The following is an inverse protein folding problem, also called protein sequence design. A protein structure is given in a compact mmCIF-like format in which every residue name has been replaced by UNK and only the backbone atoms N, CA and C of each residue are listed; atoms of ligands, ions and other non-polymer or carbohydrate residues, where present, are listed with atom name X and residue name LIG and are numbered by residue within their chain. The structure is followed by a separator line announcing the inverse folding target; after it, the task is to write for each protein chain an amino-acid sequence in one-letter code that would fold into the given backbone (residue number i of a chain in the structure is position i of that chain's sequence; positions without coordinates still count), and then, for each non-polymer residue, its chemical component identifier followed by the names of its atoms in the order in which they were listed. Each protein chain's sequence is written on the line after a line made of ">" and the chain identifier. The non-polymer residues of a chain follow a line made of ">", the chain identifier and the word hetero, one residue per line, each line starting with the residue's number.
data_IF_552785684753
#
_entry.id   IF_552785684753
#
_cell.length_a   1.000
_cell.length_b   1.000
_cell.length_c   1.000
_cell.angle_alpha   90.00
_cell.angle_beta   90.00
_cell.angle_gamma   90.00
#
_symmetry.space_group_name_H-M   'P 1'
#
loop_
_entity.id
_entity.type
_entity.pdbx_description
1 polymer ?
#
# COMPACT_ATOMS: atom_id res chain seq x y z
N UNK A 1 -10.12 49.36 56.58
CA UNK A 1 -9.59 49.80 55.02
C UNK A 1 -10.83 49.93 54.29
N UNK A 2 -11.33 50.70 54.01
CA UNK A 2 -12.05 51.08 52.40
C UNK A 2 -11.68 50.52 51.17
N UNK A 3 -12.34 49.54 50.52
CA UNK A 3 -11.97 49.13 49.75
C UNK A 3 -13.23 49.88 48.66
N UNK A 4 -12.57 50.72 47.79
CA UNK A 4 -13.67 52.08 47.02
C UNK A 4 -12.99 50.82 46.11
N UNK A 5 -14.60 49.86 45.72
CA UNK A 5 -14.93 48.83 43.78
C UNK A 5 -15.14 50.62 43.06
N UNK A 6 -14.68 51.06 42.46
CA UNK A 6 -15.13 52.06 41.50
C UNK A 6 -15.97 51.36 40.90
N UNK A 7 -17.47 51.82 40.83
CA UNK A 7 -18.58 51.85 40.58
C UNK A 7 -18.81 52.17 39.05
N UNK A 8 -18.84 50.58 38.09
CA UNK A 8 -19.13 50.87 36.52
C UNK A 8 -19.87 51.74 36.81
N UNK A 9 -19.35 52.72 35.35
CA UNK A 9 -20.19 53.70 34.96
C UNK A 9 -21.25 53.02 34.42
N UNK A 10 -22.59 53.24 34.89
CA UNK A 10 -23.96 52.56 34.59
C UNK A 10 -24.51 53.64 33.53
N UNK A 11 -23.39 53.80 32.50
CA UNK A 11 -24.30 54.40 30.82
C UNK A 11 -25.11 53.30 30.78
N UNK A 12 -26.32 53.94 30.69
CA UNK A 12 -27.79 53.16 30.61
C UNK A 12 -27.28 53.26 29.18
N UNK A 13 -26.82 52.12 28.21
CA UNK A 13 -26.36 52.37 26.26
C UNK A 13 -27.99 52.77 25.61
N UNK A 14 -28.19 53.61 24.82
CA UNK A 14 -28.89 53.36 24.31
C UNK A 14 -28.81 52.35 23.43
N UNK A 15 -30.53 51.95 22.93
CA UNK A 15 -30.92 50.36 22.11
C UNK A 15 -29.95 50.63 21.07
N UNK A 16 -29.67 51.55 20.46
CA UNK A 16 -28.72 51.87 19.29
C UNK A 16 -28.18 51.14 19.49
N UNK A 17 -26.90 51.77 20.40
CA UNK A 17 -25.49 51.02 20.82
C UNK A 17 -25.61 48.93 21.15
N UNK A 18 -26.57 48.94 22.13
CA UNK A 18 -26.93 47.18 21.71
C UNK A 18 -26.75 46.97 20.40
N UNK A 19 -27.83 47.38 19.48
CA UNK A 19 -27.57 47.05 17.82
C UNK A 19 -26.38 46.89 17.49
N UNK A 20 -25.76 48.15 17.59
CA UNK A 20 -24.62 47.78 16.95
C UNK A 20 -23.38 47.01 17.28
N UNK A 21 -23.26 46.56 18.74
CA UNK A 21 -22.20 46.22 19.37
C UNK A 21 -23.29 44.60 19.04
N UNK A 22 -23.88 44.11 19.07
CA UNK A 22 -24.65 43.28 18.22
C UNK A 22 -24.14 42.82 16.56
N UNK A 23 -24.35 44.17 15.99
CA UNK A 23 -24.25 44.03 14.31
C UNK A 23 -22.04 43.44 15.14
N UNK A 24 -21.61 44.54 15.55
CA UNK A 24 -20.06 43.91 15.86
C UNK A 24 -19.73 42.73 15.85
N UNK A 25 -20.37 41.67 16.96
CA UNK A 25 -20.08 40.30 17.43
C UNK A 25 -20.88 39.57 16.34
N UNK A 26 -21.64 39.44 16.15
CA UNK A 26 -22.45 38.44 14.80
C UNK A 26 -21.02 38.76 13.73
N UNK A 27 -21.01 40.24 13.22
CA UNK A 27 -20.05 40.02 11.73
C UNK A 27 -18.59 39.67 12.26
N UNK A 28 -18.03 39.79 13.63
CA UNK A 28 -17.31 39.07 13.96
C UNK A 28 -17.08 37.64 13.66
N UNK A 29 -17.87 36.90 14.21
CA UNK A 29 -18.15 35.50 14.12
C UNK A 29 -18.86 35.07 13.08
N UNK A 30 -19.80 35.64 11.93
CA UNK A 30 -19.33 35.09 10.73
C UNK A 30 -18.70 35.66 9.56
N UNK A 31 -17.73 36.72 9.89
CA UNK A 31 -16.37 36.79 8.94
C UNK A 31 -15.31 35.41 9.36
N UNK A 32 -15.41 34.76 10.63
CA UNK A 32 -14.05 34.08 11.28
C UNK A 32 -15.23 32.68 10.68
N UNK A 33 -16.68 32.49 10.29
CA UNK A 33 -16.44 31.18 10.21
C UNK A 33 -16.39 31.33 8.42
N UNK A 34 -16.78 32.18 7.51
CA UNK A 34 -16.25 32.26 6.40
C UNK A 34 -15.01 32.24 6.12
N UNK A 35 -13.98 32.85 7.18
CA UNK A 35 -12.80 32.43 6.15
C UNK A 35 -12.30 31.59 6.97
N UNK A 36 -12.76 30.49 7.82
CA UNK A 36 -12.16 29.19 7.69
C UNK A 36 -12.79 28.52 6.98
N UNK A 37 -14.25 28.81 6.71
CA UNK A 37 -14.63 27.90 5.62
C UNK A 37 -13.55 27.85 3.94
N UNK A 38 -13.68 29.37 3.98
CA UNK A 38 -12.96 29.64 2.53
C UNK A 38 -11.22 28.66 2.75
N UNK A 39 -10.53 29.23 4.24
CA UNK A 39 -8.98 28.38 3.90
C UNK A 39 -9.28 26.79 3.71
N UNK A 40 -10.37 26.20 4.64
CA UNK A 40 -10.60 25.09 4.28
C UNK A 40 -10.51 23.76 3.08
N UNK A 41 -11.37 25.06 2.36
CA UNK A 41 -11.64 24.69 0.82
C UNK A 41 -10.41 24.97 0.42
N UNK A 42 -9.92 25.50 0.58
CA UNK A 42 -7.90 25.94 -0.05
C UNK A 42 -7.17 24.65 0.28
N UNK A 43 -7.14 24.22 1.49
CA UNK A 43 -6.13 23.70 2.01
C UNK A 43 -6.30 22.06 1.80
N UNK A 44 -7.88 21.76 1.52
CA UNK A 44 -8.10 20.52 1.45
C UNK A 44 -8.03 20.37 -0.28
N UNK A 45 -8.02 21.50 -1.02
CA UNK A 45 -7.61 21.21 -2.63
C UNK A 45 -6.14 20.92 -2.99
N UNK A 46 -5.19 21.67 -2.37
CA UNK A 46 -3.82 21.79 -2.92
C UNK A 46 -3.55 20.30 -2.11
N UNK A 47 -4.25 20.09 -1.15
CA UNK A 47 -4.09 17.94 -0.38
C UNK A 47 -4.34 17.31 -1.58
N UNK A 48 -5.31 17.69 -1.82
CA UNK A 48 -6.09 16.71 -2.79
C UNK A 48 -5.36 16.48 -4.09
N UNK A 49 -4.15 17.43 -4.45
CA UNK A 49 -3.51 17.73 -5.75
C UNK A 49 -1.89 16.57 -5.66
N UNK A 50 -1.62 16.93 -3.86
CA UNK A 50 -0.31 16.20 -3.58
C UNK A 50 -0.80 14.90 -3.43
N UNK A 51 -1.91 14.33 -3.14
CA UNK A 51 -2.43 12.83 -2.82
C UNK A 51 -2.67 12.05 -4.73
N UNK A 52 -3.28 12.97 -5.41
CA UNK A 52 -3.14 12.48 -6.80
C UNK A 52 -1.45 11.83 -7.53
N UNK A 53 -0.87 13.05 -6.88
CA UNK A 53 0.58 12.83 -7.20
C UNK A 53 1.57 11.45 -6.94
N UNK A 54 1.00 11.43 -6.02
CA UNK A 54 1.21 10.28 -4.66
C UNK A 54 0.63 9.17 -5.05
N UNK A 55 -0.46 8.91 -5.66
CA UNK A 55 -1.27 8.05 -6.17
C UNK A 55 -0.76 7.23 -7.67
N UNK A 56 -0.35 8.31 -8.38
CA UNK A 56 0.36 8.20 -9.61
C UNK A 56 1.91 7.20 -9.16
N UNK A 57 2.23 7.49 -8.35
CA UNK A 57 3.87 7.18 -7.96
C UNK A 57 3.52 5.65 -7.49
N UNK A 58 2.56 5.45 -6.61
CA UNK A 58 1.81 4.25 -6.17
C UNK A 58 1.56 3.35 -7.35
N UNK A 59 0.82 3.84 -8.75
CA UNK A 59 0.58 3.37 -9.64
C UNK A 59 1.64 2.74 -10.22
N UNK A 60 2.54 3.51 -10.35
CA UNK A 60 4.08 3.44 -11.06
C UNK A 60 5.11 1.73 -10.54
N UNK A 61 4.87 2.16 -9.18
CA UNK A 61 5.60 1.19 -8.23
C UNK A 61 5.13 -0.32 -7.91
N UNK A 62 4.01 -0.34 -8.79
CA UNK A 62 3.05 -1.37 -8.55
C UNK A 62 3.57 -2.27 -10.07
N UNK A 63 3.35 -1.49 -11.33
CA UNK A 63 3.82 -1.59 -12.27
C UNK A 63 5.06 -2.35 -12.40
N UNK A 64 6.12 -1.05 -11.69
CA UNK A 64 7.41 -2.05 -12.02
C UNK A 64 7.57 -3.06 -11.26
N UNK A 65 6.70 -3.37 -9.76
CA UNK A 65 7.05 -4.20 -9.51
C UNK A 65 5.88 -5.60 -10.03
N UNK A 66 4.99 -5.39 -10.90
CA UNK A 66 4.45 -6.74 -11.59
C UNK A 66 5.57 -7.01 -13.00
N UNK A 67 5.79 -6.25 -13.18
CA UNK A 67 6.70 -6.45 -14.08
C UNK A 67 8.82 -7.13 -13.32
N UNK A 68 8.79 -6.95 -12.79
CA UNK A 68 9.60 -7.97 -11.66
C UNK A 68 9.34 -9.24 -11.58
N UNK A 69 7.93 -9.43 -10.90
CA UNK A 69 7.48 -10.81 -10.70
C UNK A 69 6.88 -11.21 -11.94
N UNK A 70 6.75 -10.87 -13.16
CA UNK A 70 6.45 -11.43 -14.39
C UNK A 70 8.15 -11.95 -14.94
N UNK A 71 8.94 -11.33 -14.95
CA UNK A 71 10.05 -11.80 -15.12
C UNK A 71 10.38 -12.97 -14.16
N UNK A 72 10.20 -13.22 -13.30
CA UNK A 72 10.89 -13.86 -11.82
C UNK A 72 9.47 -15.22 -12.70
N UNK A 73 8.47 -15.06 -12.34
CA UNK A 73 7.76 -15.81 -12.79
C UNK A 73 8.08 -17.14 -13.96
N UNK A 74 8.12 -16.07 -15.21
CA UNK A 74 8.73 -17.02 -16.61
C UNK A 74 9.79 -17.59 -16.48
N UNK A 75 10.73 -17.23 -15.70
CA UNK A 75 12.32 -18.13 -14.97
C UNK A 75 11.57 -19.18 -14.41
N UNK A 76 10.92 -18.92 -13.40
CA UNK A 76 10.62 -20.33 -12.43
C UNK A 76 9.90 -21.00 -13.09
N UNK A 77 9.50 -20.59 -14.22
CA UNK A 77 7.84 -21.58 -14.60
C UNK A 77 9.00 -22.51 -16.16
N UNK A 78 9.91 -21.66 -16.68
CA UNK A 78 10.94 -21.59 -17.48
C UNK A 78 11.49 -23.44 -16.68
N UNK A 79 12.10 -23.03 -15.49
CA UNK A 79 12.94 -24.09 -15.10
C UNK A 79 12.25 -25.19 -14.06
N UNK A 80 10.70 -25.08 -13.57
CA UNK A 80 10.42 -26.18 -13.27
C UNK A 80 9.81 -27.12 -14.46
N UNK A 81 9.59 -26.29 -15.72
CA UNK A 81 9.20 -27.20 -17.05
C UNK A 81 10.46 -28.27 -17.45
N UNK A 82 12.07 -27.85 -17.22
CA UNK A 82 12.79 -28.64 -17.89
C UNK A 82 12.90 -29.75 -16.93
N UNK A 83 12.28 -29.35 -15.28
CA UNK A 83 12.22 -30.55 -15.03
C UNK A 83 10.99 -31.44 -14.79
N UNK A 84 10.17 -31.51 -15.23
CA UNK A 84 8.68 -32.11 -15.90
C UNK A 84 8.96 -32.45 -16.94
N UNK A 85 9.86 -31.93 -17.68
CA UNK A 85 10.39 -33.20 -19.17
C UNK A 85 11.79 -34.01 -18.66
N UNK A 86 12.20 -34.03 -18.18
CA UNK A 86 13.32 -34.51 -17.59
C UNK A 86 12.66 -35.78 -16.82
N UNK A 87 11.63 -35.30 -15.60
CA UNK A 87 10.60 -36.43 -15.22
C UNK A 87 10.16 -37.11 -16.19
N UNK A 88 9.90 -36.89 -17.42
CA UNK A 88 8.83 -37.67 -18.37
C UNK A 88 9.95 -38.70 -18.97
N UNK A 89 11.13 -38.29 -19.30
CA UNK A 89 11.85 -38.78 -20.34
C UNK A 89 12.57 -39.68 -19.16
N UNK A 90 13.18 -39.87 -17.98
CA UNK A 90 13.62 -40.60 -17.13
C UNK A 90 12.62 -41.91 -16.92
N UNK A 91 13.54 -43.22 -17.48
CA UNK A 91 12.88 -44.61 -17.55
C UNK A 91 13.60 -45.04 -16.12
N UNK A 92 14.66 -45.17 -15.44
CA UNK A 92 14.75 -45.72 -14.36
C UNK A 92 15.57 -44.96 -12.92
N UNK A 93 16.11 -43.67 -13.50
CA UNK A 93 16.84 -42.95 -12.48
C UNK A 93 16.68 -41.97 -13.12
N UNK A 94 16.36 -40.76 -11.71
CA UNK A 94 16.77 -39.58 -12.16
C UNK A 94 17.58 -38.42 -11.07
N UNK A 95 18.19 -37.28 -11.95
CA UNK A 95 19.40 -36.62 -11.18
C UNK A 95 18.65 -35.34 -10.54
N UNK A 96 18.64 -36.16 -8.71
CA UNK A 96 18.11 -35.37 -7.41
C UNK A 96 18.62 -33.94 -7.51
N UNK A 97 19.68 -33.69 -7.97
CA UNK A 97 20.63 -32.48 -7.78
C UNK A 97 19.58 -31.73 -9.03
N UNK A 98 19.56 -31.98 -10.17
CA UNK A 98 19.14 -31.17 -11.35
C UNK A 98 17.65 -30.80 -10.73
N UNK A 99 16.69 -31.52 -10.06
CA UNK A 99 15.38 -31.36 -9.66
C UNK A 99 15.33 -30.30 -8.68
N UNK A 100 16.30 -30.33 -7.83
CA UNK A 100 16.23 -29.03 -6.41
C UNK A 100 16.83 -27.85 -6.87
N UNK A 101 17.98 -27.95 -8.09
CA UNK A 101 18.11 -26.54 -8.81
C UNK A 101 17.41 -25.98 -9.74
N UNK A 102 16.31 -26.64 -9.81
CA UNK A 102 15.44 -26.20 -11.14
C UNK A 102 13.62 -26.02 -10.49
N UNK A 103 13.59 -26.99 -9.12
CA UNK A 103 12.51 -26.69 -8.52
C UNK A 103 12.13 -25.58 -7.56
N UNK A 104 10.92 -25.00 -7.12
CA UNK A 104 10.91 -23.98 -6.56
C UNK A 104 9.66 -24.29 -5.26
N UNK A 105 10.24 -23.60 -4.09
CA UNK A 105 9.25 -23.78 -3.31
C UNK A 105 8.08 -23.11 -3.13
N UNK A 106 7.97 -21.77 -3.74
CA UNK A 106 6.79 -20.62 -3.91
C UNK A 106 7.39 -19.99 -5.25
N UNK A 107 6.08 -19.12 -5.13
CA UNK A 107 6.25 -18.42 -6.65
C UNK A 107 6.01 -17.08 -5.14
N UNK A 108 6.85 -15.91 -6.05
CA UNK A 108 7.17 -14.65 -4.89
C UNK A 108 5.57 -13.93 -5.16
N UNK A 109 4.82 -13.87 -4.06
CA UNK A 109 3.39 -13.08 -4.12
C UNK A 109 3.80 -11.34 -4.49
N UNK A 110 2.75 -10.57 -5.23
CA UNK A 110 2.51 -9.49 -5.63
C UNK A 110 1.83 -8.37 -4.42
N UNK A 111 2.46 -8.18 -3.96
CA UNK A 111 1.84 -6.61 -2.62
C UNK A 111 1.50 -5.44 -3.22
N UNK A 112 -0.10 -4.82 -3.60
CA UNK A 112 -0.38 -3.91 -4.01
C UNK A 112 0.48 -2.40 -3.11
N UNK A 113 0.21 -1.69 -3.68
CA UNK A 113 1.02 -0.37 -3.28
C UNK A 113 -0.10 0.45 -3.07
N UNK A 114 -1.13 0.16 -2.15
CA UNK A 114 -2.24 1.14 -2.21
C UNK A 114 -2.88 2.25 -0.76
N UNK A 115 -1.47 2.50 -0.47
CA UNK A 115 -1.11 2.58 1.28
C UNK A 115 -1.55 4.71 0.64
N UNK A 116 -1.76 5.83 -0.26
CA UNK A 116 -2.27 6.64 -0.78
C UNK A 116 -4.14 6.56 -0.78
N UNK A 117 -4.39 5.99 -1.36
CA UNK A 117 -6.16 5.43 -1.66
C UNK A 117 -6.16 5.67 -0.25
N UNK A 118 -5.77 4.73 0.37
CA UNK A 118 -6.27 4.11 1.89
C UNK A 118 -6.46 5.23 2.92
N UNK A 119 -5.08 5.85 2.51
CA UNK A 119 -5.23 7.46 3.24
C UNK A 119 -6.27 8.63 3.25
N UNK A 120 -6.46 8.44 1.70
CA UNK A 120 -7.27 9.34 0.91
C UNK A 120 -8.80 9.19 1.20
N UNK A 121 -9.07 7.73 1.29
CA UNK A 121 -10.47 6.83 2.12
C UNK A 121 -10.93 7.12 3.28
N UNK A 122 -9.77 7.02 3.87
CA UNK A 122 -9.59 7.18 5.72
C UNK A 122 -9.67 8.42 6.18
N UNK A 123 -9.10 9.03 4.94
CA UNK A 123 -9.33 10.92 5.55
C UNK A 123 -10.37 11.75 4.86
N UNK A 124 -11.27 10.97 4.16
CA UNK A 124 -12.06 11.55 3.23
C UNK A 124 -12.14 12.27 2.12
N UNK A 125 -10.48 12.99 1.71
CA UNK A 125 -9.87 13.77 0.77
C UNK A 125 -10.26 13.00 -0.61
N UNK A 126 -10.85 11.74 -1.00
CA UNK A 126 -11.54 11.21 -1.99
C UNK A 126 -12.82 12.48 -2.39
N UNK A 127 -13.39 12.93 -1.56
CA UNK A 127 -14.55 13.91 -2.00
C UNK A 127 -13.99 15.14 -2.34
N UNK A 128 -12.58 15.74 -2.34
CA UNK A 128 -12.28 16.89 -3.37
C UNK A 128 -11.71 16.26 -4.77
N UNK A 129 -11.73 15.53 -5.10
CA UNK A 129 -11.57 15.03 -6.45
C UNK A 129 -13.17 14.84 -7.44
N UNK A 130 -13.38 15.96 -7.97
CA UNK A 130 -13.87 16.68 -8.89
C UNK A 130 -14.59 16.21 -10.16
N UNK A 131 -13.24 15.40 -10.82
CA UNK A 131 -13.42 14.55 -12.12
C UNK A 131 -14.19 13.20 -11.43
N UNK A 132 -15.04 12.89 -11.68
CA UNK A 132 -15.89 11.85 -11.43
C UNK A 132 -15.31 10.59 -11.99
N UNK A 133 -14.67 10.68 -13.38
CA UNK A 133 -14.54 9.56 -14.54
C UNK A 133 -13.58 9.16 -13.36
N UNK A 134 -12.27 10.58 -13.15
CA UNK A 134 -10.64 9.67 -12.67
C UNK A 134 -10.74 9.46 -11.61
N UNK A 135 -12.07 9.92 -10.27
CA UNK A 135 -12.48 9.28 -9.06
C UNK A 135 -13.00 7.73 -9.38
N UNK A 136 -13.90 7.23 -10.15
CA UNK A 136 -14.17 6.49 -10.45
C UNK A 136 -12.42 5.23 -10.89
N UNK A 137 -11.73 5.68 -11.70
CA UNK A 137 -10.72 5.22 -11.91
C UNK A 137 -10.12 4.18 -10.66
N UNK A 138 -9.75 5.79 -10.13
CA UNK A 138 -8.24 5.20 -8.59
C UNK A 138 -9.22 4.27 -7.47
N UNK A 139 -10.90 4.39 -7.88
CA UNK A 139 -11.69 2.97 -6.97
C UNK A 139 -11.59 1.94 -7.46
N UNK A 140 -11.51 1.64 -8.98
CA UNK A 140 -11.27 0.26 -9.69
C UNK A 140 -9.80 -0.18 -9.31
N UNK A 141 -8.96 0.48 -9.85
CA UNK A 141 -7.52 0.23 -9.87
C UNK A 141 -7.33 -0.35 -8.54
N UNK A 142 -7.74 0.35 -7.46
CA UNK A 142 -7.63 0.05 -6.01
C UNK A 142 -8.38 -0.89 -5.75
N UNK A 143 -9.74 -1.46 -6.10
CA UNK A 143 -9.93 -2.71 -5.70
C UNK A 143 -9.09 -4.08 -6.71
N UNK A 144 -8.85 -3.71 -7.82
CA UNK A 144 -8.43 -4.82 -8.91
C UNK A 144 -6.96 -4.74 -8.31
N UNK A 145 -6.19 -4.01 -7.74
CA UNK A 145 -5.06 -4.34 -7.15
C UNK A 145 -5.16 -5.29 -5.84
N UNK A 146 -6.15 -4.88 -4.67
CA UNK A 146 -6.30 -5.79 -3.53
C UNK A 146 -6.96 -6.90 -3.67
N UNK A 147 -7.46 -7.40 -4.86
CA UNK A 147 -8.05 -8.83 -5.50
C UNK A 147 -6.96 -9.41 -5.83
N UNK A 148 -5.98 -8.58 -6.70
CA UNK A 148 -4.88 -9.36 -7.27
C UNK A 148 -3.92 -9.53 -6.17
N UNK A 149 -3.39 -9.02 -5.34
CA UNK A 149 -2.50 -9.45 -4.14
C UNK A 149 -3.40 -10.67 -2.99
N UNK A 150 -4.48 -10.30 -3.35
CA UNK A 150 -5.29 -11.49 -1.98
C UNK A 150 -5.28 -12.75 -2.91
N UNK A 151 -5.26 -12.60 -4.08
CA UNK A 151 -5.53 -14.20 -5.20
C UNK A 151 -3.54 -14.18 -4.89
N UNK A 152 -2.98 -13.63 -5.11
CA UNK A 152 -1.41 -13.71 -5.02
C UNK A 152 -1.05 -14.93 -3.94
N UNK A 153 -1.58 -13.87 -2.61
CA UNK A 153 -1.96 -14.63 -0.93
C UNK A 153 -1.95 -15.87 -0.70
N UNK A 154 -3.31 -15.83 -1.76
CA UNK A 154 -3.58 -17.52 -1.90
C UNK A 154 -2.74 -18.20 -2.20
N UNK A 155 -2.46 -18.14 -3.40
CA UNK A 155 -1.56 -18.88 -4.59
C UNK A 155 -0.22 -19.24 -3.49
N UNK A 156 0.34 -18.43 -3.14
CA UNK A 156 1.64 -18.45 -2.39
C UNK A 156 1.45 -19.69 -0.78
N UNK A 157 -0.04 -19.02 -0.08
CA UNK A 157 -0.31 -20.15 0.63
C UNK A 157 -0.56 -21.62 0.33
N UNK A 158 -0.93 -22.17 -0.83
CA UNK A 158 -1.19 -23.18 -1.45
C UNK A 158 0.19 -23.95 -1.65
N UNK A 159 0.85 -22.74 -2.27
CA UNK A 159 2.21 -23.37 -2.74
C UNK A 159 3.35 -24.15 -1.09
N UNK A 160 3.24 -23.15 -0.56
CA UNK A 160 3.82 -23.19 1.02
C UNK A 160 3.04 -24.30 2.04
N UNK A 161 2.35 -24.45 2.09
CA UNK A 161 1.21 -25.14 3.15
C UNK A 161 0.29 -26.51 2.02
N UNK A 162 -0.02 -26.34 0.93
CA UNK A 162 -0.72 -27.69 0.51
C UNK A 162 0.27 -28.76 -0.51
N UNK A 163 -0.23 -29.24 -1.01
CA UNK A 163 -0.22 -30.50 -1.35
C UNK A 163 1.27 -30.14 -2.70
N UNK A 164 1.46 -29.30 -2.89
CA UNK A 164 2.55 -29.54 -3.50
C UNK A 164 3.64 -29.09 -2.58
N UNK A 165 4.09 -28.49 -1.33
CA UNK A 165 4.73 -28.36 -0.12
C UNK A 165 4.76 -30.05 0.09
N UNK A 166 3.67 -30.20 0.74
CA UNK A 166 4.00 -31.64 1.05
C UNK A 166 4.88 -33.13 -0.08
N UNK A 167 4.77 -32.98 -1.21
CA UNK A 167 5.63 -33.84 -2.03
C UNK A 167 6.77 -33.10 -2.25
N UNK A 168 6.90 -32.01 -2.32
CA UNK A 168 8.20 -31.52 -2.09
C UNK A 168 9.07 -31.54 -0.93
N UNK A 169 8.76 -31.77 0.57
CA UNK A 169 8.87 -32.10 1.61
C UNK A 169 9.45 -33.87 1.53
N UNK A 170 8.03 -34.70 0.95
CA UNK A 170 9.20 -35.96 0.68
C UNK A 170 9.88 -36.43 -0.28
N UNK A 171 9.98 -35.53 -1.16
CA UNK A 171 11.00 -35.57 -2.71
C UNK A 171 12.27 -35.15 -1.65
N UNK A 172 12.23 -34.30 -0.81
CA UNK A 172 13.73 -33.33 -0.63
C UNK A 172 14.44 -34.08 0.49
N UNK A 173 15.10 -35.21 0.89
CA UNK A 173 15.65 -35.47 2.05
C UNK A 173 15.71 -34.22 2.64
N UNK A 174 16.48 -34.39 4.34
CA UNK A 174 17.01 -33.34 5.07
C UNK A 174 18.51 -32.69 4.48
N UNK A 175 19.14 -34.02 4.11
CA UNK A 175 21.00 -33.27 3.74
C UNK A 175 20.78 -32.87 2.89
N UNK A 176 20.29 -33.01 1.60
CA UNK A 176 20.06 -32.36 0.34
C UNK A 176 19.14 -31.00 0.65
N UNK A 177 18.51 -30.71 1.41
CA UNK A 177 17.88 -29.24 1.85
C UNK A 177 18.91 -28.21 2.27
N UNK A 178 19.66 -29.22 3.61
CA UNK A 178 21.11 -28.76 4.30
C UNK A 178 22.17 -28.01 3.28
N UNK A 179 22.01 -29.12 2.10
CA UNK A 179 23.21 -28.48 1.28
C UNK A 179 23.36 -27.13 0.18
N UNK A 180 21.38 -27.31 -0.07
CA UNK A 180 21.17 -26.18 -0.79
C UNK A 180 21.24 -25.30 0.20
N UNK A 181 20.59 -25.10 1.87
CA UNK A 181 20.81 -24.14 2.48
C UNK A 181 22.78 -23.17 2.30
N UNK A 182 23.20 -24.29 3.04
CA UNK A 182 24.81 -23.65 2.73
C UNK A 182 25.51 -23.08 1.44
N UNK A 183 25.00 -23.61 0.03
CA UNK A 183 25.80 -23.25 -1.00
C UNK A 183 24.79 -21.40 -1.14
N UNK A 184 23.56 -21.52 -1.06
CA UNK A 184 22.63 -19.99 -1.00
C UNK A 184 23.51 -19.51 0.38
N UNK A 185 23.85 -19.44 1.25
CA UNK A 185 24.27 -18.99 2.37
C UNK A 185 25.78 -17.82 1.72
N UNK A 186 26.71 -19.15 1.42
CA UNK A 186 27.65 -18.92 0.37
C UNK A 186 27.71 -17.57 -0.55
N UNK A 187 26.57 -18.17 -1.53
CA UNK A 187 26.35 -16.78 -2.79
C UNK A 187 26.01 -15.62 -2.05
N UNK A 188 25.40 -16.03 -0.99
CA UNK A 188 25.12 -14.29 -0.10
C UNK A 188 26.16 -13.42 0.43
N UNK A 189 27.40 -14.15 0.82
CA UNK A 189 28.47 -13.87 1.35
C UNK A 189 29.47 -13.29 0.34
N UNK A 190 29.45 -14.43 -0.36
CA UNK A 190 30.54 -13.24 -1.95
C UNK A 190 29.47 -12.14 -2.51
N UNK A 191 28.11 -11.98 -2.55
CA UNK A 191 27.79 -10.76 -3.11
C UNK A 191 28.07 -9.97 -2.31
N UNK A 192 27.87 -9.96 -0.54
CA UNK A 192 28.15 -9.01 0.71
C UNK A 192 29.58 -8.43 -0.12
N UNK A 193 30.53 -9.57 0.11
CA UNK A 193 32.27 -8.73 -0.08
C UNK A 193 31.86 -8.57 -1.41
N UNK A 194 31.35 -8.11 -2.15
CA UNK A 194 31.51 -7.96 -4.02
C UNK A 194 30.71 -6.24 -4.73
N UNK A 195 29.89 -5.81 -3.11
CA UNK A 195 29.55 -4.44 -3.42
C UNK A 195 29.99 -3.55 -1.95
#
# INVERSE_FOLDING_TARGET
>A
MEVHHPSHPTHKKKAKEYFIEFLMLFTAVTLGFFAENIREIYVEKERAHEFIERFEKDVKTNIAFIDSLTIMHNKTEYSMGKVMIELTNASSSFDLSFFHANVFSSYPRFLSKNDTYEQMKSSGSLRYIKDKRLLELMIDYSNETEAAEYRSKEQEASYALGTYADLLTAWTPPAVAIKRYLISTDNLKTRVNNT
#
